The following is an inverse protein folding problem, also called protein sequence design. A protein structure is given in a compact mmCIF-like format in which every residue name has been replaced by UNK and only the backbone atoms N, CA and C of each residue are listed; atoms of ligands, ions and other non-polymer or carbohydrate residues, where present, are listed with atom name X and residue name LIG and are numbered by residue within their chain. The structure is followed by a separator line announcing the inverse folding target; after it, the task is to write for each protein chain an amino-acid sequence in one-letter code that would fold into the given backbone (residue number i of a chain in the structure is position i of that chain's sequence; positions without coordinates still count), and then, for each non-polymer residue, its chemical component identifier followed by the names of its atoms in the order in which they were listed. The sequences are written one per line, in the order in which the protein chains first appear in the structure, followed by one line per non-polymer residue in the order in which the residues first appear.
data_IF_884821976987
#
_entry.id   IF_884821976987
#
_cell.length_a   1.000
_cell.length_b   1.000
_cell.length_c   1.000
_cell.angle_alpha   90.00
_cell.angle_beta   90.00
_cell.angle_gamma   90.00
#
_symmetry.space_group_name_H-M   'P 1'
#
loop_
_entity.id
_entity.type
_entity.pdbx_description
1 polymer ?
#
# COMPACT_ATOMS: atom_id res chain seq x y z
N UNK A 1 39.15 18.05 19.77
CA UNK A 1 39.49 16.61 19.32
C UNK A 1 38.63 15.29 20.21
N UNK A 2 37.58 14.72 20.07
CA UNK A 2 36.85 14.56 18.74
C UNK A 2 35.21 13.88 19.34
N UNK A 3 34.19 14.00 18.79
CA UNK A 3 33.20 14.78 18.01
C UNK A 3 32.00 14.84 18.45
N UNK A 4 31.17 15.25 18.48
CA UNK A 4 29.36 15.42 18.67
C UNK A 4 28.92 14.71 17.55
N UNK A 5 28.46 13.36 18.26
CA UNK A 5 27.43 12.31 17.47
C UNK A 5 26.32 12.97 16.34
N UNK A 6 26.61 13.94 15.22
CA UNK A 6 25.19 14.58 14.68
C UNK A 6 24.20 13.64 14.65
N UNK A 7 23.02 13.81 15.31
CA UNK A 7 21.67 13.50 15.02
C UNK A 7 21.29 13.40 14.25
N UNK A 8 20.61 12.19 13.39
CA UNK A 8 20.06 12.36 12.38
C UNK A 8 18.87 12.67 12.23
N UNK A 9 17.97 13.58 11.46
CA UNK A 9 17.11 14.24 10.99
C UNK A 9 15.94 13.36 10.84
N UNK A 10 15.01 13.43 12.43
CA UNK A 10 14.05 13.13 11.86
C UNK A 10 12.85 13.11 10.75
N UNK A 11 12.20 12.48 9.82
CA UNK A 11 11.38 13.26 9.00
C UNK A 11 10.14 13.07 9.46
N UNK A 12 9.58 14.08 9.76
CA UNK A 12 8.84 14.81 10.03
C UNK A 12 7.48 14.62 9.30
N UNK A 13 6.68 13.42 9.17
CA UNK A 13 5.29 12.97 8.54
C UNK A 13 4.57 13.78 9.26
N UNK A 14 4.06 15.23 8.80
CA UNK A 14 2.76 15.49 9.07
C UNK A 14 1.31 14.53 8.51
N UNK A 15 1.15 13.81 9.26
CA UNK A 15 0.20 12.77 9.03
C UNK A 15 -1.46 13.92 9.25
N UNK A 16 -1.65 14.33 8.39
CA UNK A 16 -2.54 14.88 8.05
C UNK A 16 -4.05 13.50 7.64
N UNK A 17 -4.79 12.80 8.67
CA UNK A 17 -5.21 11.56 8.82
C UNK A 17 -6.48 11.98 7.45
N UNK A 18 -5.71 11.58 6.37
CA UNK A 18 -6.31 11.24 5.26
C UNK A 18 -7.86 9.89 5.39
N UNK A 19 -8.92 10.58 5.43
CA UNK A 19 -9.86 9.39 5.47
C UNK A 19 -9.47 8.92 4.20
N UNK A 20 -8.93 8.18 3.72
CA UNK A 20 -8.60 7.42 2.53
C UNK A 20 -9.78 6.39 2.12
N UNK A 21 -8.99 5.39 1.37
CA UNK A 21 -9.80 4.06 0.93
C UNK A 21 -9.94 3.06 2.14
N UNK A 22 -9.36 2.52 3.15
CA UNK A 22 -9.21 2.09 4.02
C UNK A 22 -10.84 2.38 5.08
N UNK A 23 -10.98 3.25 5.19
CA UNK A 23 -12.69 3.27 5.69
C UNK A 23 -13.90 2.88 4.85
N UNK A 24 -13.42 2.42 3.37
CA UNK A 24 -14.57 1.93 2.75
C UNK A 24 -15.54 0.93 2.98
N UNK A 25 -17.04 1.03 2.57
CA UNK A 25 -18.17 -0.16 3.83
C UNK A 25 -17.81 -1.32 2.76
N UNK A 26 -17.27 -2.73 3.55
CA UNK A 26 -17.37 -3.71 3.41
C UNK A 26 -15.34 -4.20 2.86
N UNK A 27 -14.63 -3.21 3.22
CA UNK A 27 -13.18 -3.86 2.62
C UNK A 27 -12.83 -4.69 3.57
N UNK A 28 -13.09 -5.43 4.27
CA UNK A 28 -13.02 -6.26 5.16
C UNK A 28 -13.40 -7.71 4.65
N UNK A 29 -14.53 -7.54 4.45
CA UNK A 29 -15.41 -8.42 4.20
C UNK A 29 -14.52 -9.91 3.18
N UNK A 30 -13.51 -9.45 2.86
CA UNK A 30 -12.62 -10.56 2.12
C UNK A 30 -11.91 -11.65 2.84
N UNK A 31 -11.78 -11.22 4.47
CA UNK A 31 -11.25 -12.25 5.33
C UNK A 31 -12.37 -12.67 6.17
N UNK A 32 -13.12 -13.19 5.52
CA UNK A 32 -14.14 -14.39 5.76
C UNK A 32 -14.55 -15.47 4.50
N UNK A 33 -13.35 -15.07 3.89
CA UNK A 33 -13.76 -15.57 2.04
C UNK A 33 -12.45 -16.79 2.30
N UNK A 34 -12.50 -18.06 1.43
CA UNK A 34 -11.87 -18.87 1.65
C UNK A 34 -10.33 -18.61 1.06
N UNK A 35 -9.01 -18.49 1.90
CA UNK A 35 -7.34 -18.06 1.37
C UNK A 35 -6.96 -19.21 0.95
N UNK A 36 -5.96 -19.76 -0.33
CA UNK A 36 -5.54 -20.65 -0.02
C UNK A 36 -4.12 -20.42 -0.32
N UNK A 37 -3.08 -19.16 -0.48
CA UNK A 37 -1.99 -19.04 -0.45
C UNK A 37 -1.51 -18.31 0.49
N UNK A 38 -2.18 -18.23 1.85
CA UNK A 38 -1.63 -17.33 2.83
C UNK A 38 -0.40 -17.98 3.69
N UNK A 39 0.72 -17.68 4.01
CA UNK A 39 1.60 -18.42 4.66
C UNK A 39 1.52 -18.54 6.36
N UNK A 40 1.57 -19.56 6.77
CA UNK A 40 1.73 -19.60 8.20
C UNK A 40 2.04 -19.28 9.23
N UNK A 41 2.00 -18.21 9.60
CA UNK A 41 2.88 -16.88 10.75
C UNK A 41 2.57 -17.77 11.83
N UNK A 42 4.29 -18.44 12.09
CA UNK A 42 3.75 -18.54 13.62
C UNK A 42 3.51 -17.95 14.91
N UNK A 43 3.78 -16.68 14.66
CA UNK A 43 4.35 -15.07 15.47
C UNK A 43 3.07 -14.79 14.89
N UNK A 44 1.80 -14.66 15.68
CA UNK A 44 0.72 -13.42 15.62
C UNK A 44 0.86 -12.19 16.10
N UNK A 45 2.07 -11.97 17.04
CA UNK A 45 1.90 -10.85 17.59
C UNK A 45 2.80 -9.83 16.87
N UNK A 46 4.22 -10.72 15.88
CA UNK A 46 5.05 -10.36 15.95
C UNK A 46 4.35 -9.69 13.79
N UNK A 47 3.36 -10.42 13.57
CA UNK A 47 2.31 -10.19 12.34
C UNK A 47 1.66 -9.29 12.66
N UNK A 48 0.58 -8.80 13.70
CA UNK A 48 -0.06 -7.96 14.30
C UNK A 48 1.04 -6.79 14.13
N UNK A 49 1.87 -6.30 14.65
CA UNK A 49 2.83 -5.63 14.64
C UNK A 49 3.46 -4.93 13.49
N UNK A 50 3.29 -5.86 12.47
CA UNK A 50 4.23 -5.98 11.32
C UNK A 50 2.87 -5.13 10.21
N UNK A 51 1.67 -5.79 10.56
CA UNK A 51 0.39 -5.04 10.14
C UNK A 51 0.14 -3.52 10.62
N UNK A 52 0.26 -3.11 11.70
CA UNK A 52 0.17 -2.08 12.21
C UNK A 52 1.38 -1.07 11.96
N UNK A 53 2.56 -1.23 11.76
CA UNK A 53 3.56 -0.42 10.95
C UNK A 53 3.33 -0.21 9.38
N UNK A 54 3.39 -1.28 8.94
CA UNK A 54 2.84 -0.83 7.30
C UNK A 54 2.01 0.15 7.15
N UNK A 55 0.62 -0.14 8.00
CA UNK A 55 -0.57 0.63 7.73
C UNK A 55 -0.58 2.27 7.95
N UNK A 56 0.44 2.41 8.82
CA UNK A 56 0.79 4.16 8.87
C UNK A 56 1.78 4.76 8.00
N UNK A 57 2.54 4.14 7.24
CA UNK A 57 3.59 3.79 5.97
C UNK A 57 2.59 5.19 4.90
N UNK A 58 3.28 5.69 4.36
CA UNK A 58 2.86 7.14 3.49
C UNK A 58 2.43 5.83 2.00
N UNK A 59 1.30 6.01 0.84
CA UNK A 59 1.38 5.02 0.30
C UNK A 59 2.42 4.85 -1.01
N UNK A 60 2.38 4.10 -1.72
CA UNK A 60 3.34 3.70 -3.04
C UNK A 60 2.85 4.74 -4.16
N UNK A 61 1.45 4.56 -4.22
CA UNK A 61 0.56 5.53 -5.27
C UNK A 61 -0.58 6.27 -5.04
N UNK A 62 -0.46 7.06 -5.48
CA UNK A 62 -2.08 8.41 -5.83
C UNK A 62 -3.10 7.44 -6.13
N UNK A 63 -4.22 7.94 -5.77
CA UNK A 63 -5.25 7.39 -6.31
C UNK A 63 -5.71 8.19 -7.59
N UNK A 64 -5.37 9.52 -8.32
CA UNK A 64 -4.93 9.97 -9.75
C UNK A 64 -4.75 8.91 -10.66
N UNK A 65 -2.90 8.50 -9.95
CA UNK A 65 -2.31 7.81 -10.99
C UNK A 65 -3.10 6.04 -11.50
N UNK A 66 -3.86 5.85 -10.36
CA UNK A 66 -5.17 4.84 -10.50
C UNK A 66 -6.35 5.33 -11.52
N UNK A 67 -6.43 6.32 -11.28
CA UNK A 67 -8.06 6.49 -12.15
C UNK A 67 -6.94 6.59 -13.72
N UNK A 68 -6.12 7.64 -13.66
CA UNK A 68 -5.07 7.58 -15.02
C UNK A 68 -5.13 6.13 -15.42
N UNK A 69 -4.62 5.08 -14.67
CA UNK A 69 -4.45 3.81 -15.11
C UNK A 69 -5.57 3.47 -16.04
N UNK A 70 -6.72 3.49 -15.07
CA UNK A 70 -7.82 2.56 -15.12
C UNK A 70 -8.49 2.84 -16.23
N UNK A 71 -8.33 4.48 -16.76
CA UNK A 71 -8.48 5.44 -18.33
C UNK A 71 -7.69 4.57 -19.17
N UNK A 72 -6.60 4.42 -19.23
CA UNK A 72 -5.88 3.44 -20.48
C UNK A 72 -5.74 2.42 -20.54
N UNK A 73 -6.53 1.55 -19.35
CA UNK A 73 -6.72 0.19 -19.48
C UNK A 73 -8.53 0.00 -20.22
N UNK A 74 -9.46 0.88 -19.97
CA UNK A 74 -10.18 0.83 -20.63
C UNK A 74 -9.99 0.92 -22.39
N UNK A 75 -9.08 2.17 -22.96
CA UNK A 75 -8.75 1.81 -24.14
C UNK A 75 -8.34 0.88 -24.46
N UNK A 76 -7.67 -0.07 -23.67
CA UNK A 76 -7.06 -1.12 -24.29
C UNK A 76 -7.94 -2.35 -24.53
N UNK A 77 -9.01 -2.59 -23.32
CA UNK A 77 -10.41 -2.67 -23.55
C UNK A 77 -11.04 -2.63 -24.92
N UNK A 78 -11.21 -1.51 -25.29
CA UNK A 78 -11.60 -1.31 -26.57
C UNK A 78 -10.72 -1.66 -27.72
N UNK A 79 -9.68 -2.01 -27.46
CA UNK A 79 -9.16 -2.16 -28.93
C UNK A 79 -7.89 -1.24 -29.59
N UNK A 80 -7.94 0.23 -28.92
CA UNK A 80 -7.55 1.64 -28.79
C UNK A 80 -5.77 1.45 -28.53
N UNK A 81 -5.59 0.83 -27.83
CA UNK A 81 -4.41 0.20 -27.40
C UNK A 81 -3.94 -1.16 -26.76
N UNK A 82 -2.36 -1.24 -26.40
CA UNK A 82 -2.26 -2.68 -26.15
C UNK A 82 -1.42 -2.49 -24.35
N UNK A 83 -1.57 -3.15 -23.92
CA UNK A 83 -1.30 -3.58 -21.97
C UNK A 83 0.00 -4.57 -23.13
N UNK A 84 1.21 -3.98 -21.72
CA UNK A 84 2.43 -4.79 -21.97
C UNK A 84 2.88 -4.44 -20.71
N UNK A 85 2.66 -5.89 -20.26
CA UNK A 85 3.38 -5.74 -18.39
C UNK A 85 4.61 -6.55 -18.59
N UNK A 86 5.81 -6.00 -17.76
CA UNK A 86 6.95 -6.70 -17.93
C UNK A 86 7.30 -6.80 -16.52
N UNK A 87 7.94 -7.74 -15.71
CA UNK A 87 9.12 -7.69 -14.24
C UNK A 87 10.13 -7.61 -14.35
N UNK A 88 11.03 -8.68 -13.28
CA UNK A 88 11.87 -9.26 -12.62
C UNK A 88 12.22 -10.66 -13.17
#
# INVERSE_FOLDING_TARGET
MVTELSAKPAFSLSSTAQSGAANYPGLDDWRDLPVSQQPSWQDKDVFAASVGELSVLPPLVFAGEVDVLRERLAAAAEGKAFLLQGGD
#
